data_IF_538062350361
#
_entry.id   IF_538062350361
#
_cell.length_a   1.000
_cell.length_b   1.000
_cell.length_c   1.000
_cell.angle_alpha   90.00
_cell.angle_beta   90.00
_cell.angle_gamma   90.00
#
_symmetry.space_group_name_H-M   'P 1'
#
loop_
_entity.id
_entity.type
_entity.pdbx_description
1 polymer ?
#
# COMPACT_ATOMS: atom_id res chain seq x y z
N UNK A 1 41.15 -13.86 4.49
CA UNK A 1 39.92 -15.19 4.28
C UNK A 1 39.30 -15.20 3.48
N UNK A 2 39.55 -16.37 2.02
CA UNK A 2 38.98 -15.97 0.70
C UNK A 2 37.42 -16.33 1.27
N UNK A 3 36.92 -15.70 0.96
CA UNK A 3 35.08 -15.93 0.61
C UNK A 3 34.73 -17.28 -0.72
N UNK A 4 34.79 -18.30 -0.08
CA UNK A 4 34.68 -19.34 -0.73
C UNK A 4 33.47 -19.00 -1.82
N UNK A 5 33.46 -19.15 -2.68
CA UNK A 5 32.73 -18.71 -4.10
C UNK A 5 31.11 -19.58 -3.30
N UNK A 6 29.98 -19.28 -3.62
CA UNK A 6 29.10 -19.88 -3.36
C UNK A 6 28.48 -20.89 -3.98
N UNK A 7 28.79 -22.05 -4.13
CA UNK A 7 28.22 -22.83 -5.01
C UNK A 7 26.71 -22.75 -6.20
N UNK A 8 27.33 -23.03 -7.34
CA UNK A 8 25.79 -22.52 -8.52
C UNK A 8 24.89 -22.96 -7.63
N UNK A 9 24.38 -24.39 -7.35
CA UNK A 9 23.32 -25.20 -6.52
C UNK A 9 22.92 -24.39 -5.85
N UNK A 10 23.70 -23.91 -4.84
CA UNK A 10 23.68 -23.13 -3.40
C UNK A 10 22.75 -22.15 -3.94
N UNK A 11 23.47 -20.91 -4.85
CA UNK A 11 22.93 -19.77 -5.32
C UNK A 11 21.35 -19.97 -6.26
N UNK A 12 21.30 -21.32 -7.19
CA UNK A 12 20.11 -21.38 -7.62
C UNK A 12 18.88 -21.86 -6.46
N UNK A 13 19.35 -22.24 -5.39
CA UNK A 13 18.25 -23.12 -4.25
C UNK A 13 17.79 -21.83 -3.44
N UNK A 14 18.89 -20.79 -3.38
CA UNK A 14 18.68 -19.70 -2.66
C UNK A 14 17.64 -18.30 -3.62
N UNK A 15 17.88 -18.31 -4.92
CA UNK A 15 17.26 -17.58 -5.70
C UNK A 15 15.71 -18.40 -5.28
N UNK A 16 15.65 -19.58 -5.90
CA UNK A 16 13.90 -20.41 -5.60
C UNK A 16 13.35 -20.19 -4.49
N UNK A 17 14.16 -19.94 -3.15
CA UNK A 17 14.07 -20.08 -1.92
C UNK A 17 13.17 -18.41 -1.87
N UNK A 18 14.09 -17.39 -2.51
CA UNK A 18 13.48 -16.10 -2.17
C UNK A 18 12.21 -15.84 -3.37
N UNK A 19 12.46 -15.89 -4.74
CA UNK A 19 11.42 -15.77 -5.28
C UNK A 19 9.74 -16.56 -4.90
N UNK A 20 9.87 -17.61 -4.53
CA UNK A 20 8.76 -18.03 -3.52
C UNK A 20 8.05 -17.74 -2.51
N UNK A 21 8.73 -16.72 -1.65
CA UNK A 21 8.64 -15.88 -0.33
C UNK A 21 8.01 -14.45 -1.16
N UNK A 22 8.82 -13.74 -2.28
CA UNK A 22 8.40 -13.11 -2.66
C UNK A 22 6.84 -13.13 -2.79
N UNK A 23 6.60 -14.29 -4.35
CA UNK A 23 5.21 -14.31 -3.90
C UNK A 23 3.74 -14.70 -2.95
N UNK A 24 4.55 -15.70 -1.83
CA UNK A 24 3.45 -15.43 -0.84
C UNK A 24 3.30 -13.96 -0.30
N UNK A 25 4.55 -12.94 -0.50
CA UNK A 25 4.41 -11.80 0.58
C UNK A 25 3.72 -10.62 -0.38
N UNK A 26 3.72 -10.62 -1.82
CA UNK A 26 3.00 -10.02 -3.05
C UNK A 26 1.29 -10.47 -2.98
N UNK A 27 0.94 -11.87 -2.94
CA UNK A 27 -0.03 -11.98 -2.63
C UNK A 27 -0.97 -11.61 -1.40
N UNK A 28 0.07 -11.61 -0.29
CA UNK A 28 -0.42 -10.88 0.63
C UNK A 28 -0.60 -9.31 0.57
N UNK A 29 0.15 -8.82 0.40
CA UNK A 29 0.31 -7.28 0.01
C UNK A 29 -1.03 -7.11 -1.29
N UNK A 30 -1.23 -7.56 -2.37
CA UNK A 30 -2.57 -7.45 -2.89
C UNK A 30 -3.84 -8.02 -2.33
N UNK A 31 -4.04 -8.62 -1.52
CA UNK A 31 -5.57 -8.94 -0.29
C UNK A 31 -5.65 -7.43 0.28
N UNK A 32 -4.13 -7.06 0.92
CA UNK A 32 -4.12 -5.76 1.18
C UNK A 32 -4.85 -4.45 0.63
N UNK A 33 -4.39 -4.36 -0.64
CA UNK A 33 -4.72 -3.37 -1.41
C UNK A 33 -6.13 -3.82 -1.72
N UNK A 34 -6.68 -4.72 -1.98
CA UNK A 34 -8.21 -5.13 -2.46
C UNK A 34 -8.69 -5.30 -1.31
N UNK A 35 -9.04 -5.34 -0.09
CA UNK A 35 -9.86 -5.24 0.75
C UNK A 35 -9.71 -4.50 2.01
N UNK A 36 -8.84 -3.50 1.88
CA UNK A 36 -9.46 -2.43 3.33
C UNK A 36 -9.41 -1.26 2.87
N UNK A 37 -10.35 -0.71 3.91
CA UNK A 37 -10.92 0.65 3.94
C UNK A 37 -10.08 1.34 4.59
N UNK A 38 -9.52 2.46 4.40
CA UNK A 38 -8.21 3.23 4.48
C UNK A 38 -7.44 3.93 5.49
N UNK A 39 -8.48 3.33 6.70
CA UNK A 39 -8.56 4.19 8.40
C UNK A 39 -7.60 3.19 9.19
N UNK A 40 -6.93 2.44 9.46
CA UNK A 40 -6.91 1.92 10.53
C UNK A 40 -5.37 1.12 10.42
N UNK A 41 -4.46 0.81 9.32
CA UNK A 41 -3.78 -0.52 9.15
C UNK A 41 -2.31 -0.02 8.17
N UNK A 42 -1.93 1.24 8.46
CA UNK A 42 -0.76 1.43 7.80
C UNK A 42 0.34 0.86 8.06
N UNK A 43 0.69 0.70 9.48
CA UNK A 43 1.84 0.35 9.47
C UNK A 43 1.98 -1.64 9.58
N UNK A 44 1.15 -2.11 9.14
CA UNK A 44 1.13 -3.69 8.78
C UNK A 44 1.29 -3.60 7.16
N UNK A 45 1.10 -2.47 6.63
CA UNK A 45 0.64 -2.53 5.18
C UNK A 45 2.35 -2.58 4.66
N UNK A 46 3.48 -1.19 5.76
CA UNK A 46 4.48 -0.42 5.88
C UNK A 46 5.57 -1.68 5.70
N UNK A 47 4.88 -2.36 6.53
CA UNK A 47 5.67 -3.58 6.93
C UNK A 47 5.98 -4.71 5.70
N UNK A 48 4.70 -4.87 5.55
CA UNK A 48 4.74 -5.35 3.95
C UNK A 48 5.81 -5.04 3.00
N UNK A 49 5.71 -3.44 2.68
CA UNK A 49 6.01 -3.56 1.31
C UNK A 49 7.58 -3.63 2.12
N UNK A 50 8.49 -2.62 3.20
CA UNK A 50 9.34 -3.03 3.69
C UNK A 50 9.96 -4.38 3.43
N UNK A 51 9.16 -5.22 3.81
CA UNK A 51 9.71 -6.91 3.64
C UNK A 51 9.65 -7.09 2.71
N UNK A 52 9.07 -6.84 1.00
CA UNK A 52 9.51 -6.96 -0.18
C UNK A 52 10.31 -6.38 -0.69
N UNK A 53 10.53 -5.39 -0.62
CA UNK A 53 11.65 -4.28 -0.79
C UNK A 53 12.88 -5.25 0.00
N UNK A 54 13.09 -5.79 1.08
CA UNK A 54 14.40 -6.05 1.35
C UNK A 54 14.49 -7.75 0.51
N UNK A 55 13.30 -8.64 0.33
CA UNK A 55 13.61 -9.60 -0.29
C UNK A 55 13.99 -9.50 -2.05
N UNK A 56 13.48 -8.51 -2.78
CA UNK A 56 13.84 -7.96 -3.48
C UNK A 56 15.53 -8.08 -4.31
N UNK A 57 15.87 -7.44 -2.73
CA UNK A 57 17.10 -6.79 -2.67
C UNK A 57 18.45 -7.84 -2.95
N UNK A 58 17.49 -8.76 -1.56
CA UNK A 58 18.33 -10.46 -1.66
C UNK A 58 18.65 -10.89 -2.84
N UNK A 59 17.28 -11.29 -3.84
CA UNK A 59 17.21 -11.65 -4.81
C UNK A 59 17.92 -11.10 -5.77
N UNK A 60 18.19 -9.77 -6.01
CA UNK A 60 18.98 -9.31 -6.87
C UNK A 60 20.85 -9.54 -6.36
N UNK A 61 20.90 -9.38 -5.11
CA UNK A 61 22.05 -9.91 -4.75
C UNK A 61 22.78 -11.35 -5.14
N UNK A 62 21.94 -12.61 -4.77
CA UNK A 62 21.94 -13.74 -5.33
C UNK A 62 22.17 -13.39 -6.75
N UNK A 63 21.28 -12.99 -7.73
CA UNK A 63 21.44 -13.00 -9.32
C UNK A 63 22.82 -12.31 -9.41
N UNK A 64 23.45 -11.16 -8.96
CA UNK A 64 24.45 -10.75 -9.06
C UNK A 64 25.63 -11.60 -8.74
N UNK A 65 25.66 -12.38 -7.68
CA UNK A 65 26.47 -13.49 -7.41
C UNK A 65 26.51 -14.77 -7.98
N UNK A 66 25.31 -14.93 -8.63
CA UNK A 66 25.49 -16.27 -10.06
C UNK A 66 25.91 -15.54 -10.94
N UNK A 67 25.21 -14.18 -11.54
CA UNK A 67 26.04 -13.68 -12.46
C UNK A 67 28.06 -13.89 -12.59
N UNK A 68 28.16 -13.20 -11.56
CA UNK A 68 29.93 -13.10 -11.32
C UNK A 68 30.13 -14.92 -11.18
N UNK A 69 29.52 -16.01 -10.88
CA UNK A 69 29.72 -17.55 -10.70
C UNK A 69 30.08 -17.65 -12.48
N UNK A 70 28.81 -17.29 -13.10
CA UNK A 70 28.36 -17.68 -15.11
C UNK A 70 30.09 -17.05 -15.51
N UNK A 71 30.46 -15.76 -15.19
CA UNK A 71 31.66 -14.97 -15.64
C UNK A 71 32.65 -16.19 -15.66
N UNK A 72 32.63 -16.72 -14.56
CA UNK A 72 34.23 -17.36 -14.41
C UNK A 72 34.35 -18.74 -14.95
N UNK A 73 33.22 -19.27 -15.79
CA UNK A 73 33.43 -19.96 -16.92
C UNK A 73 32.48 -21.07 -16.43
N UNK A 74 31.29 -20.20 -16.38
CA UNK A 74 29.75 -21.04 -16.37
C UNK A 74 29.50 -21.84 -17.49
N UNK A 75 28.80 -22.91 -18.08
CA UNK A 75 28.12 -23.86 -18.92
C UNK A 75 26.93 -22.67 -19.47
N UNK A 76 26.36 -22.92 -20.98
CA UNK A 76 25.51 -22.27 -21.90
C UNK A 76 24.25 -22.33 -20.65
N UNK A 77 23.91 -23.85 -20.59
CA UNK A 77 22.60 -24.04 -19.95
C UNK A 77 22.64 -22.73 -18.26
N UNK A 78 23.54 -23.12 -17.23
CA UNK A 78 23.64 -22.25 -16.28
C UNK A 78 23.12 -20.80 -16.64
N UNK A 79 23.93 -20.27 -17.70
CA UNK A 79 23.43 -18.70 -18.47
C UNK A 79 22.32 -18.51 -18.73
N UNK A 80 21.63 -19.79 -18.97
CA UNK A 80 19.60 -19.83 -19.40
C UNK A 80 19.12 -19.77 -18.37
N UNK A 81 19.41 -20.48 -17.55
CA UNK A 81 18.81 -20.53 -16.17
C UNK A 81 19.48 -18.96 -14.69
N UNK A 82 20.31 -18.59 -15.33
CA UNK A 82 20.60 -17.10 -14.80
C UNK A 82 19.65 -16.03 -15.21
N UNK A 83 19.45 -16.02 -16.58
CA UNK A 83 18.79 -15.54 -17.51
C UNK A 83 16.94 -15.62 -17.18
N UNK A 84 16.92 -16.27 -16.52
CA UNK A 84 15.12 -17.01 -16.11
C UNK A 84 15.05 -16.25 -14.34
N UNK A 85 16.06 -16.56 -14.19
CA UNK A 85 16.06 -15.46 -12.55
C UNK A 85 16.01 -14.23 -12.61
N UNK A 86 16.91 -13.77 -13.55
CA UNK A 86 16.65 -12.46 -13.65
C UNK A 86 15.19 -11.71 -14.39
N UNK A 87 14.78 -12.30 -14.80
CA UNK A 87 13.44 -11.76 -16.44
C UNK A 87 12.77 -12.03 -14.35
N UNK A 88 12.47 -13.21 -13.83
CA UNK A 88 11.38 -12.99 -12.92
C UNK A 88 11.66 -12.08 -12.00
N UNK A 89 12.82 -11.96 -11.61
CA UNK A 89 13.16 -10.54 -10.40
C UNK A 89 12.52 -9.40 -10.84
N UNK A 90 12.72 -9.13 -12.31
CA UNK A 90 12.23 -8.35 -13.28
C UNK A 90 10.50 -7.74 -12.92
N UNK A 91 10.51 -9.39 -13.32
CA UNK A 91 8.57 -9.41 -13.62
C UNK A 91 7.74 -8.66 -12.11
N UNK A 92 8.77 -9.49 -10.90
CA UNK A 92 8.39 -9.17 -9.53
C UNK A 92 8.35 -7.88 -8.65
N UNK A 93 9.53 -6.89 -9.63
CA UNK A 93 10.19 -6.01 -9.43
C UNK A 93 8.99 -4.51 -9.78
N UNK A 94 8.66 -5.20 -11.39
CA UNK A 94 7.93 -4.14 -12.01
C UNK A 94 6.31 -4.54 -11.25
N UNK A 95 6.19 -5.29 -10.91
CA UNK A 95 4.39 -5.68 -10.66
C UNK A 95 4.33 -5.39 -8.99
N UNK A 96 5.39 -5.32 -7.72
CA UNK A 96 5.99 -4.52 -6.66
C UNK A 96 5.69 -3.32 -6.84
N UNK A 97 6.09 -2.54 -7.62
CA UNK A 97 5.59 -0.91 -7.77
C UNK A 97 4.33 -0.49 -8.70
N UNK A 98 3.81 -1.27 -9.47
CA UNK A 98 2.90 -1.53 -10.09
C UNK A 98 1.34 -1.18 -8.90
N UNK A 99 1.59 -2.62 -7.75
CA UNK A 99 0.88 -2.44 -6.95
C UNK A 99 0.88 -1.22 -5.45
N UNK A 100 1.94 -0.96 -5.67
CA UNK A 100 2.49 0.02 -4.43
C UNK A 100 2.13 1.55 -5.00
N UNK A 101 1.86 1.78 -6.24
CA UNK A 101 1.29 2.87 -6.77
C UNK A 101 -0.30 2.66 -6.74
N UNK A 102 -0.51 1.50 -7.34
CA UNK A 102 -2.30 1.45 -7.15
C UNK A 102 -3.02 1.80 -5.67
N UNK A 103 -2.12 1.14 -4.67
CA UNK A 103 -2.43 1.40 -3.43
C UNK A 103 -2.31 3.11 -2.96
N UNK A 104 -1.49 3.57 -2.92
CA UNK A 104 -0.86 4.87 -3.26
C UNK A 104 -2.26 5.72 -3.81
N UNK A 105 -2.84 5.16 -5.18
CA UNK A 105 -3.78 6.27 -5.79
C UNK A 105 -5.26 6.11 -4.99
N UNK A 106 -5.39 5.14 -4.47
CA UNK A 106 -6.84 4.39 -3.95
C UNK A 106 -6.49 4.82 -2.63
N UNK A 107 -5.57 5.63 -1.96
CA UNK A 107 -5.27 5.71 -0.44
C UNK A 107 -5.76 7.57 -0.81
N UNK A 108 -4.95 8.05 -1.84
CA UNK A 108 -5.49 9.25 -2.43
C UNK A 108 -7.01 9.44 -2.23
N UNK A 109 -7.80 8.88 -3.30
CA UNK A 109 -9.06 8.93 -3.75
C UNK A 109 -10.44 8.50 -2.33
N UNK A 110 -9.70 7.67 -1.50
CA UNK A 110 -10.47 7.63 -0.11
C UNK A 110 -10.34 8.81 0.75
N UNK A 111 -9.11 9.31 0.51
CA UNK A 111 -8.58 10.71 1.85
C UNK A 111 -9.50 11.96 1.05
N UNK A 112 -9.79 11.73 -0.35
CA UNK A 112 -10.72 13.40 -0.92
C UNK A 112 -11.60 13.02 -0.25
N UNK A 113 -12.66 11.41 -0.69
CA UNK A 113 -13.79 11.33 0.07
C UNK A 113 -14.31 11.69 1.11
N UNK A 114 -12.87 11.04 2.31
CA UNK A 114 -13.04 11.61 3.72
C UNK A 114 -13.20 12.79 3.92
N UNK A 115 -12.65 13.60 3.19
CA UNK A 115 -12.53 15.72 3.22
C UNK A 115 -13.70 15.85 2.75
N UNK A 116 -14.17 15.68 1.42
CA UNK A 116 -15.77 15.64 1.31
C UNK A 116 -17.02 15.33 1.79
N UNK A 117 -16.34 14.35 3.00
CA UNK A 117 -17.95 14.09 3.95
C UNK A 117 -17.97 14.82 5.02
N UNK A 118 -16.42 15.06 5.76
CA UNK A 118 -16.28 16.02 6.71
C UNK A 118 -17.00 17.40 6.03
N UNK A 119 -16.78 17.93 5.21
CA UNK A 119 -16.87 19.10 4.28
C UNK A 119 -18.38 19.20 4.43
N UNK A 120 -19.17 18.82 4.31
CA UNK A 120 -20.59 18.31 3.83
C UNK A 120 -21.57 18.24 5.42
N UNK A 121 -20.65 17.64 6.32
CA UNK A 121 -21.00 17.50 7.79
C UNK A 121 -20.68 18.71 8.39
N UNK A 122 -20.00 19.27 8.36
CA UNK A 122 -19.61 20.54 9.02
C UNK A 122 -20.88 21.69 8.28
N UNK A 123 -21.14 21.53 7.15
CA UNK A 123 -22.01 22.36 6.59
C UNK A 123 -23.19 21.83 7.07
N UNK A 124 -24.34 21.11 7.31
CA UNK A 124 -25.47 20.75 7.89
C UNK A 124 -24.71 20.97 9.62
N UNK A 125 -23.94 20.81 9.91
CA UNK A 125 -23.65 21.39 11.46
C UNK A 125 -24.19 22.88 11.35
N UNK A 126 -23.64 23.85 10.43
CA UNK A 126 -23.39 25.24 10.62
C UNK A 126 -24.91 25.48 9.71
N UNK A 127 -25.52 24.93 9.32
CA UNK A 127 -27.39 25.26 8.79
C UNK A 127 -28.26 24.87 10.35
N UNK A 128 -28.12 23.97 10.73
CA UNK A 128 -28.56 23.31 11.72
C UNK A 128 -28.56 24.51 13.10
N UNK A 129 -27.33 25.27 13.24
CA UNK A 129 -26.91 26.25 13.95
C UNK A 129 -27.98 27.60 14.06
N UNK A 130 -28.01 27.81 12.22
CA UNK A 130 -28.23 28.74 11.93
C UNK A 130 -29.92 28.63 11.97
N UNK A 131 -30.56 27.93 11.79
CA UNK A 131 -32.22 27.60 11.70
C UNK A 131 -32.52 27.33 13.17
N UNK A 132 -31.98 26.53 13.73
CA UNK A 132 -32.35 26.50 15.21
C UNK A 132 -32.62 27.82 16.23
N UNK A 133 -31.68 28.44 15.68
CA UNK A 133 -31.90 30.48 16.26
C UNK A 133 -32.65 31.17 15.73
N UNK A 134 -33.31 31.13 14.88
CA UNK A 134 -34.56 31.40 14.15
C UNK A 134 -36.00 30.94 14.51
N UNK A 135 -35.45 29.37 14.80
CA UNK A 135 -37.19 29.13 15.40
C UNK A 135 -37.31 29.32 16.47
N UNK A 136 -36.24 29.52 17.46
CA UNK A 136 -36.24 29.83 18.89
C UNK A 136 -36.43 31.41 18.91
N UNK A 137 -36.59 32.39 18.54
CA UNK A 137 -36.93 33.40 18.17
C UNK A 137 -37.96 33.69 17.69
N UNK A 138 -38.41 32.95 16.73
CA UNK A 138 -40.24 33.08 16.06
C UNK A 138 -40.87 32.16 17.14
N UNK A 139 -40.57 31.46 18.02
CA UNK A 139 -40.82 31.13 19.13
C UNK A 139 -41.19 31.90 20.42
N UNK A 140 -40.28 32.52 20.70
CA UNK A 140 -40.29 33.66 21.51
C UNK A 140 -41.17 34.65 21.12
N UNK A 141 -41.32 35.16 20.05
CA UNK A 141 -42.32 36.13 19.53
C UNK A 141 -43.56 35.67 19.61
N UNK A 142 -44.26 34.95 19.15
CA UNK A 142 -45.00 33.57 19.42
C UNK A 142 -45.74 33.88 20.33
N UNK A 143 -45.14 33.73 21.90
CA UNK A 143 -45.06 34.20 23.50
C UNK A 143 -45.64 35.42 23.59
N UNK A 144 -44.47 36.22 23.48
CA UNK A 144 -44.97 37.90 23.54
C UNK A 144 -46.24 38.17 22.60
N UNK A 145 -46.18 37.82 21.35
CA UNK A 145 -47.23 38.67 21.17
C UNK A 145 -48.87 38.04 21.90
N UNK A 146 -48.79 36.91 22.66
CA UNK A 146 -50.13 36.52 23.05
C UNK A 146 -50.32 37.01 24.52
N UNK A 147 -49.47 37.93 25.33
CA UNK A 147 -49.67 38.34 26.36
C UNK A 147 -49.51 39.46 26.36
N UNK A 148 -49.80 40.15 25.03
CA UNK A 148 -50.26 42.01 24.94
C UNK A 148 -51.58 42.14 24.37
N UNK A 149 -52.31 41.25 24.81
CA UNK A 149 -54.08 41.05 24.17
C UNK A 149 -55.08 41.07 25.08
N UNK A 150 -54.17 41.73 26.76
CA UNK A 150 -55.36 41.94 27.92
C UNK A 150 -54.62 43.62 28.81
N UNK A 151 -55.67 44.53 27.75
CA UNK A 151 -55.36 45.48 28.89
C UNK A 151 -56.73 46.22 27.84
#
# INVERSE_FOLDING_TARGET
>A
MMDVPSSWDALRKQARKLEAQLDEQMNSYRKSVSTKVPAKNDTSENDLESGIDRLLKQLQQVNSQMQAWVSSGGTEMVSHTLTRHQEILQDLTQEFYRLRSSLRAKKEHASLLEDFREFDRTRLDLEEGVGSGEQALLKEHASISRNTGQV
#
